data_IF_984859136990
#
_entry.id   IF_984859136990
#
_cell.length_a   1.000
_cell.length_b   1.000
_cell.length_c   1.000
_cell.angle_alpha   90.00
_cell.angle_beta   90.00
_cell.angle_gamma   90.00
#
_symmetry.space_group_name_H-M   'P 1'
#
loop_
_entity.id
_entity.type
_entity.pdbx_description
1 polymer ?
#
# COMPACT_ATOMS: atom_id res chain seq x y z
N UNK A 1 -19.04 2.39 -2.82
CA UNK A 1 -19.23 2.56 -1.38
C UNK A 1 -20.12 1.02 -0.97
N UNK A 2 -20.33 1.04 0.11
CA UNK A 2 -20.38 -0.70 0.59
C UNK A 2 -20.80 -0.19 2.44
N UNK A 3 -21.18 -0.66 3.18
CA UNK A 3 -21.57 -0.57 4.68
C UNK A 3 -20.00 -1.06 5.20
N UNK A 4 -19.96 -0.98 6.62
CA UNK A 4 -18.90 -1.36 7.29
C UNK A 4 -18.86 -3.05 7.17
N UNK A 5 -17.39 -3.12 7.41
CA UNK A 5 -18.10 -5.09 7.55
C UNK A 5 -18.03 -5.87 6.10
N UNK A 6 -17.82 -4.70 5.13
CA UNK A 6 -18.36 -5.27 3.79
C UNK A 6 -16.93 -5.56 3.27
N UNK A 7 -15.79 -5.92 4.05
CA UNK A 7 -14.25 -6.45 3.56
C UNK A 7 -13.48 -5.61 2.91
N UNK A 8 -13.99 -4.22 2.99
CA UNK A 8 -12.97 -3.42 1.98
C UNK A 8 -11.91 -2.66 2.60
N UNK A 9 -11.44 -3.00 3.98
CA UNK A 9 -9.82 -3.09 4.92
C UNK A 9 -9.13 -4.45 4.50
N UNK A 10 -10.29 -5.11 4.75
CA UNK A 10 -9.70 -6.52 3.92
C UNK A 10 -9.11 -7.05 2.60
N UNK A 11 -9.65 -6.27 2.00
CA UNK A 11 -9.41 -6.15 0.70
C UNK A 11 -7.70 -5.82 0.08
N UNK A 12 -8.08 -4.66 0.90
CA UNK A 12 -6.66 -3.65 1.06
C UNK A 12 -5.53 -4.38 1.24
N UNK A 13 -6.10 -4.49 2.64
CA UNK A 13 -4.92 -5.33 3.15
C UNK A 13 -4.15 -7.12 2.58
N UNK A 14 -4.90 -7.62 1.60
CA UNK A 14 -4.67 -8.71 0.89
C UNK A 14 -3.80 -8.11 -0.31
N UNK A 15 -4.66 -7.55 -1.07
CA UNK A 15 -3.76 -6.80 -2.28
C UNK A 15 -2.38 -5.97 -1.80
N UNK A 16 -1.92 -5.16 -0.78
CA UNK A 16 -0.51 -5.20 -0.33
C UNK A 16 0.43 -6.60 0.40
N UNK A 17 -0.67 -7.99 0.41
CA UNK A 17 0.10 -8.83 1.19
C UNK A 17 0.76 -8.71 2.55
N UNK A 18 -0.37 -7.53 3.41
CA UNK A 18 -0.77 -7.58 4.95
C UNK A 18 -0.77 -8.92 5.32
N UNK A 19 -1.38 -9.82 4.87
CA UNK A 19 -1.86 -11.32 5.34
C UNK A 19 -2.12 -12.08 3.60
N UNK A 20 -1.67 -13.32 3.99
CA UNK A 20 -1.88 -14.37 2.91
C UNK A 20 -3.13 -14.50 2.63
N UNK A 21 -3.37 -15.66 1.67
CA UNK A 21 -4.59 -15.88 0.78
C UNK A 21 -4.75 -17.29 1.49
N UNK A 22 -6.07 -17.33 1.79
CA UNK A 22 -6.72 -18.83 2.31
C UNK A 22 -6.85 -19.48 1.45
N UNK A 23 -7.14 -19.00 -0.10
CA UNK A 23 -7.98 -19.50 -1.40
C UNK A 23 -7.86 -18.93 -2.48
N UNK A 24 -7.70 -19.21 -3.93
CA UNK A 24 -7.63 -18.52 -4.71
C UNK A 24 -6.15 -17.69 -5.23
N UNK A 25 -6.68 -16.00 -6.00
CA UNK A 25 -5.39 -16.25 -6.35
C UNK A 25 -5.85 -14.49 -7.30
N UNK A 26 -4.76 -13.48 -7.04
CA UNK A 26 -5.11 -12.37 -7.15
C UNK A 26 -3.57 -12.14 -8.24
N UNK A 27 -3.50 -10.79 -9.24
CA UNK A 27 -2.68 -10.94 -10.54
C UNK A 27 -2.23 -9.55 -10.36
N UNK A 28 -1.63 -8.73 -10.62
CA UNK A 28 -1.33 -8.17 -10.49
C UNK A 28 -0.04 -7.70 -12.27
N UNK A 29 -1.02 -6.94 -13.26
CA UNK A 29 -0.49 -7.50 -14.69
C UNK A 29 -0.42 -8.85 -15.30
N UNK A 30 -0.84 -9.29 -14.95
CA UNK A 30 -1.10 -10.69 -15.43
C UNK A 30 -0.03 -11.89 -14.42
N UNK A 31 1.12 -11.20 -13.82
CA UNK A 31 1.46 -12.05 -12.55
C UNK A 31 0.79 -12.11 -11.65
N UNK A 32 1.13 -13.54 -10.82
CA UNK A 32 0.26 -13.54 -9.42
C UNK A 32 1.23 -12.63 -8.38
N UNK A 33 0.31 -12.07 -7.42
CA UNK A 33 1.14 -11.44 -6.83
C UNK A 33 2.02 -12.02 -5.31
N UNK A 34 1.95 -13.46 -5.63
CA UNK A 34 2.94 -14.40 -4.47
C UNK A 34 4.05 -14.76 -4.87
N UNK A 35 4.67 -14.33 -6.43
CA UNK A 35 5.58 -14.17 -7.33
C UNK A 35 6.40 -13.09 -6.88
N UNK A 36 5.80 -12.01 -6.63
CA UNK A 36 6.32 -10.62 -6.90
C UNK A 36 6.63 -10.43 -5.92
N UNK A 37 8.01 -9.60 -5.33
CA UNK A 37 8.44 -9.53 -3.86
C UNK A 37 7.46 -8.48 -3.55
N UNK A 38 7.51 -8.27 -1.91
CA UNK A 38 6.73 -7.36 -1.05
C UNK A 38 6.86 -5.68 -1.53
N UNK A 39 8.25 -5.85 -2.21
CA UNK A 39 8.63 -4.57 -2.35
C UNK A 39 8.19 -3.71 -3.69
N UNK A 40 8.25 -4.85 -4.55
CA UNK A 40 7.92 -4.48 -6.24
C UNK A 40 6.36 -4.04 -5.86
N UNK A 41 5.73 -4.91 -5.04
CA UNK A 41 4.35 -4.68 -4.92
C UNK A 41 3.89 -3.33 -4.55
N UNK A 42 4.47 -3.14 -3.02
CA UNK A 42 4.57 -2.38 -2.80
C UNK A 42 4.57 -1.04 -3.39
N UNK A 43 6.02 -0.58 -4.14
CA UNK A 43 6.23 0.04 -4.85
C UNK A 43 5.31 0.79 -5.71
N UNK A 44 4.76 -0.48 -6.24
CA UNK A 44 3.43 -0.31 -7.42
C UNK A 44 2.08 0.39 -6.98
N UNK A 45 1.81 0.48 -5.76
CA UNK A 45 1.01 1.05 -5.01
C UNK A 45 1.17 2.53 -3.78
N UNK A 46 0.35 3.45 -4.20
CA UNK A 46 0.32 4.75 -3.58
C UNK A 46 -1.15 4.50 -2.60
N UNK A 47 -0.73 4.64 -1.59
CA UNK A 47 -1.74 4.03 -0.33
C UNK A 47 -1.90 5.40 0.36
N UNK A 48 -3.33 5.85 0.69
CA UNK A 48 -3.55 6.73 1.33
C UNK A 48 -4.66 6.47 2.63
N UNK A 49 -4.22 6.17 4.49
CA UNK A 49 -5.11 5.93 5.06
C UNK A 49 -5.99 6.91 5.68
N UNK A 50 -7.12 6.17 6.19
CA UNK A 50 -8.03 6.90 6.66
C UNK A 50 -7.71 8.31 7.86
N UNK A 51 -7.00 7.28 8.64
CA UNK A 51 -5.78 7.68 9.53
C UNK A 51 -4.66 8.05 9.21
N UNK A 52 -4.09 9.28 8.89
CA UNK A 52 -2.74 9.38 8.46
C UNK A 52 -1.88 9.23 9.27
N UNK A 53 -0.88 9.33 9.15
CA UNK A 53 0.10 8.93 9.85
C UNK A 53 1.63 10.30 9.87
N UNK A 54 1.47 10.90 10.35
CA UNK A 54 2.69 12.20 10.32
C UNK A 54 3.87 11.70 11.48
N UNK A 55 5.35 11.94 11.10
CA UNK A 55 6.34 11.97 11.49
C UNK A 55 6.65 12.98 12.33
N UNK A 56 6.92 12.88 13.64
CA UNK A 56 7.94 14.33 14.75
C UNK A 56 8.90 14.86 13.48
N UNK A 57 8.47 16.19 12.81
CA UNK A 57 9.60 16.79 11.43
C UNK A 57 8.62 17.73 10.83
N UNK A 58 9.44 18.39 9.99
CA UNK A 58 8.94 19.76 9.17
C UNK A 58 8.07 19.18 7.94
N UNK A 59 7.24 19.62 7.50
CA UNK A 59 6.37 19.41 6.00
C UNK A 59 6.85 18.73 4.87
N UNK A 60 8.36 19.60 4.93
CA UNK A 60 9.00 19.25 3.58
C UNK A 60 9.85 17.65 4.12
N UNK A 61 10.01 16.98 5.51
CA UNK A 61 10.33 15.83 5.38
C UNK A 61 9.28 14.87 5.82
N UNK A 62 8.15 15.22 5.59
CA UNK A 62 6.82 14.29 5.86
C UNK A 62 6.45 14.07 4.15
N UNK A 63 6.95 14.63 3.36
CA UNK A 63 6.31 14.94 2.01
C UNK A 63 7.65 13.89 1.22
N UNK A 64 9.05 13.88 1.78
CA UNK A 64 10.67 13.56 1.41
C UNK A 64 9.93 11.43 1.79
N UNK A 65 9.21 12.12 2.93
CA UNK A 65 8.89 10.52 3.25
C UNK A 65 8.59 9.14 2.19
N UNK A 66 8.04 9.95 1.03
CA UNK A 66 7.60 9.14 -0.01
C UNK A 66 8.59 8.77 -0.64
N UNK A 67 9.40 9.72 -1.30
CA UNK A 67 10.66 9.63 -2.14
C UNK A 67 11.75 10.36 -1.56
N UNK A 68 12.90 9.65 -0.59
CA UNK A 68 14.04 10.09 -0.22
C UNK A 68 15.04 11.15 -0.84
N UNK A 69 14.93 10.74 -1.83
CA UNK A 69 15.83 11.38 -3.00
C UNK A 69 15.31 12.24 -3.65
N UNK A 70 13.85 13.18 -3.40
CA UNK A 70 12.92 13.95 -3.66
C UNK A 70 14.37 15.58 -3.42
N UNK A 71 14.36 16.05 -4.90
CA UNK A 71 14.79 17.61 -4.88
C UNK A 71 14.05 18.30 -3.95
N UNK A 72 14.44 19.71 -3.32
CA UNK A 72 13.76 20.85 -2.96
C UNK A 72 12.97 21.78 -3.64
N UNK A 73 13.65 21.77 -5.25
CA UNK A 73 12.94 22.22 -6.32
C UNK A 73 11.93 21.50 -6.91
#
# INVERSE_FOLDING_TARGET
>A
VGPTGCGKTTLINLLMRFYDLDGGQIFLDGKEISEITKDSLRSSFGMVLQETWLKSGSIAENIAYGNPDATRE
#
